data_IF_661582136224
#
_entry.id   IF_661582136224
#
_cell.length_a   1.000
_cell.length_b   1.000
_cell.length_c   1.000
_cell.angle_alpha   90.00
_cell.angle_beta   90.00
_cell.angle_gamma   90.00
#
_symmetry.space_group_name_H-M   'P 1'
#
loop_
_entity.id
_entity.type
_entity.pdbx_description
1 polymer ?
#
# COMPACT_ATOMS: atom_id res chain seq x y z
N UNK A 1 47.30 58.72 -3.21
CA UNK A 1 46.20 58.47 -1.96
C UNK A 1 44.73 58.47 -2.41
N UNK A 2 44.37 57.29 -3.38
CA UNK A 2 42.69 57.39 -3.47
C UNK A 2 41.82 56.62 -2.67
N UNK A 3 41.05 56.82 -1.94
CA UNK A 3 40.32 55.96 -1.08
C UNK A 3 39.03 56.35 -2.34
N UNK A 4 38.98 54.95 -2.49
CA UNK A 4 37.39 54.47 -3.69
C UNK A 4 36.64 53.71 -2.70
N UNK A 5 35.11 54.07 -2.60
CA UNK A 5 34.21 53.14 -1.75
C UNK A 5 33.75 51.90 -1.82
N UNK A 6 33.67 51.30 -0.92
CA UNK A 6 32.78 49.96 -0.71
C UNK A 6 31.13 50.62 -0.53
N UNK A 7 30.93 49.45 -2.29
CA UNK A 7 29.32 49.28 -1.84
C UNK A 7 28.95 47.98 -2.31
N UNK A 8 28.84 47.15 -1.43
CA UNK A 8 28.57 45.82 -1.32
C UNK A 8 27.14 45.89 -1.61
N UNK A 9 26.94 44.97 -2.59
CA UNK A 9 25.16 44.73 -3.46
C UNK A 9 24.38 43.79 -2.08
N UNK A 10 23.39 44.47 -1.98
CA UNK A 10 22.36 43.96 -0.98
C UNK A 10 21.41 42.70 -1.74
N UNK A 11 22.22 41.38 -1.68
CA UNK A 11 21.32 40.49 -2.60
C UNK A 11 19.64 40.01 -2.01
N UNK A 12 18.62 40.26 -2.18
CA UNK A 12 17.48 40.09 -1.90
C UNK A 12 17.27 38.26 -1.85
N UNK A 13 17.39 38.01 -0.90
CA UNK A 13 17.07 36.51 -0.57
C UNK A 13 15.40 35.93 -1.10
N UNK A 14 15.20 35.55 -2.24
CA UNK A 14 13.95 35.04 -2.99
C UNK A 14 13.77 34.11 -2.38
N UNK A 15 12.57 33.70 -1.02
CA UNK A 15 12.66 32.39 -1.00
C UNK A 15 11.37 31.58 -1.39
N UNK A 16 11.69 31.08 -2.69
CA UNK A 16 10.89 30.35 -2.98
C UNK A 16 10.54 28.62 -2.26
N UNK A 17 9.07 29.41 -1.74
CA UNK A 17 8.52 27.65 -1.30
C UNK A 17 8.12 27.24 -2.35
N UNK A 18 8.65 25.60 -2.29
CA UNK A 18 8.08 24.24 -3.29
C UNK A 18 7.50 23.84 -2.20
N UNK A 19 6.05 24.52 -3.29
CA UNK A 19 4.48 23.50 -2.38
C UNK A 19 4.54 22.49 -3.39
N UNK A 20 5.01 21.25 -2.50
CA UNK A 20 4.60 19.96 -2.92
C UNK A 20 2.69 19.96 -3.10
N UNK A 21 2.19 19.74 -4.68
CA UNK A 21 0.86 20.46 -4.64
C UNK A 21 0.05 19.23 -3.79
N UNK A 22 -0.04 19.75 -2.96
CA UNK A 22 -0.68 19.50 -1.85
C UNK A 22 -2.14 19.11 -2.05
N UNK A 23 -2.77 18.80 -3.00
CA UNK A 23 -3.64 17.97 -4.22
C UNK A 23 -2.93 16.81 -3.93
N UNK A 24 -2.07 16.09 -4.34
CA UNK A 24 -1.82 14.66 -4.00
C UNK A 24 -2.05 13.90 -2.45
N UNK A 25 -2.56 14.79 -1.59
CA UNK A 25 -2.42 13.79 -0.12
C UNK A 25 -3.75 13.61 -0.08
N UNK A 26 -4.61 14.84 -0.53
CA UNK A 26 -6.31 14.69 -0.25
C UNK A 26 -6.44 13.43 -1.04
N UNK A 27 -5.87 13.83 -2.16
CA UNK A 27 -6.80 12.81 -3.09
C UNK A 27 -5.91 11.15 -3.12
N UNK A 28 -5.27 11.03 -2.08
CA UNK A 28 -4.49 9.72 -1.80
C UNK A 28 -5.28 8.94 -0.69
N UNK A 29 -6.33 10.09 0.64
CA UNK A 29 -7.34 9.51 1.22
C UNK A 29 -8.65 9.33 0.88
N UNK A 30 -8.66 9.81 0.04
CA UNK A 30 -10.19 9.61 -1.43
C UNK A 30 -10.33 8.09 -1.66
N UNK A 31 -9.04 7.95 -2.01
CA UNK A 31 -8.73 6.37 -2.75
C UNK A 31 -8.76 5.36 -1.25
N UNK A 32 -8.26 5.71 -0.20
CA UNK A 32 -8.64 5.04 1.22
C UNK A 32 -9.64 4.92 1.39
N UNK A 33 -10.43 5.81 1.54
CA UNK A 33 -11.99 5.77 1.73
C UNK A 33 -12.91 5.07 0.67
N UNK A 34 -12.59 4.71 -0.54
CA UNK A 34 -13.15 4.75 -1.53
C UNK A 34 -13.09 3.34 -1.58
N UNK A 35 -11.67 2.82 -1.38
CA UNK A 35 -11.79 1.28 -1.16
C UNK A 35 -12.41 0.61 0.09
N UNK A 36 -12.14 1.65 1.17
CA UNK A 36 -13.05 1.14 2.61
C UNK A 36 -14.99 1.22 2.16
N UNK A 37 -14.77 1.98 1.63
CA UNK A 37 -16.51 1.96 1.01
C UNK A 37 -16.75 0.54 0.61
N UNK A 38 -16.00 0.35 -0.33
CA UNK A 38 -16.06 -0.83 -1.59
C UNK A 38 -16.34 -2.19 -0.35
N UNK A 39 -15.17 -2.21 0.48
CA UNK A 39 -15.25 -3.56 1.07
C UNK A 39 -16.21 -3.90 2.56
N UNK A 40 -17.15 -2.51 2.95
CA UNK A 40 -17.50 -1.55 3.59
C UNK A 40 -19.25 -3.11 2.56
N UNK A 41 -19.42 -2.38 1.29
CA UNK A 41 -20.41 -2.80 0.35
C UNK A 41 -20.32 -4.21 0.16
N UNK A 42 -19.32 -4.68 -0.08
CA UNK A 42 -18.64 -6.40 -0.03
C UNK A 42 -19.06 -7.00 0.84
N UNK A 43 -18.73 -6.50 2.44
CA UNK A 43 -19.15 -7.04 3.77
C UNK A 43 -20.63 -7.08 3.58
N UNK A 44 -21.58 -6.36 3.43
CA UNK A 44 -23.03 -5.89 3.56
C UNK A 44 -23.68 -6.35 2.80
N UNK A 45 -23.18 -6.73 1.06
CA UNK A 45 -23.30 -8.21 0.35
C UNK A 45 -23.29 -9.03 0.88
N UNK A 46 -22.51 -9.73 1.15
CA UNK A 46 -21.87 -11.03 2.37
C UNK A 46 -23.10 -11.36 3.20
N UNK A 47 -23.91 -10.09 4.38
CA UNK A 47 -24.57 -10.43 5.37
C UNK A 47 -26.01 -10.65 4.85
N UNK A 48 -26.10 -9.99 4.20
CA UNK A 48 -27.99 -10.41 2.75
C UNK A 48 -27.58 -11.10 2.77
N UNK A 49 -26.51 -12.10 2.12
CA UNK A 49 -26.75 -13.17 1.51
C UNK A 49 -26.64 -14.68 3.02
N UNK A 50 -26.13 -14.02 3.94
CA UNK A 50 -25.92 -14.91 4.86
C UNK A 50 -27.19 -14.86 5.55
N UNK A 51 -27.94 -13.45 5.76
CA UNK A 51 -29.48 -13.47 6.02
C UNK A 51 -30.30 -14.26 5.13
N UNK A 52 -30.20 -14.21 4.24
CA UNK A 52 -31.07 -15.24 3.15
C UNK A 52 -31.48 -16.34 3.16
N UNK A 53 -29.56 -17.05 4.02
CA UNK A 53 -29.58 -18.36 3.95
C UNK A 53 -29.96 -19.00 5.07
N UNK A 54 -30.09 -17.77 5.99
CA UNK A 54 -30.65 -18.16 7.75
C UNK A 54 -32.17 -18.38 7.67
N UNK A 55 -32.66 -17.16 6.37
CA UNK A 55 -33.73 -17.43 6.27
C UNK A 55 -34.66 -19.01 6.09
N UNK A 56 -33.55 -19.30 4.85
CA UNK A 56 -34.04 -20.45 4.44
C UNK A 56 -33.93 -21.44 5.20
N UNK A 57 -33.26 -21.49 6.32
CA UNK A 57 -32.85 -22.64 7.24
C UNK A 57 -33.94 -22.35 8.04
N UNK A 58 -34.20 -21.58 9.00
CA UNK A 58 -35.40 -21.28 9.40
C UNK A 58 -36.67 -22.02 8.66
N UNK A 59 -37.44 -21.59 7.59
CA UNK A 59 -38.17 -22.52 6.89
C UNK A 59 -38.05 -23.84 6.87
N UNK A 60 -37.11 -24.35 6.40
CA UNK A 60 -36.64 -25.81 6.75
C UNK A 60 -36.76 -26.30 8.06
N UNK A 61 -36.49 -25.92 8.69
CA UNK A 61 -36.62 -26.01 10.51
C UNK A 61 -37.58 -26.50 10.94
N UNK A 62 -39.14 -25.54 10.38
CA UNK A 62 -40.21 -25.07 10.50
C UNK A 62 -41.05 -25.92 9.92
N UNK A 63 -40.54 -26.94 8.61
CA UNK A 63 -41.27 -27.77 7.83
C UNK A 63 -40.36 -29.10 8.39
N UNK A 64 -39.50 -29.19 9.02
CA UNK A 64 -38.99 -30.38 10.09
C UNK A 64 -39.83 -30.51 11.35
N UNK A 65 -40.14 -29.14 11.90
CA UNK A 65 -40.87 -29.72 13.07
C UNK A 65 -42.63 -30.05 12.76
N UNK A 66 -42.91 -29.94 11.81
CA UNK A 66 -44.19 -30.15 11.17
C UNK A 66 -43.83 -31.89 11.22
N UNK A 67 -43.47 -32.29 10.07
CA UNK A 67 -42.75 -33.70 9.90
C UNK A 67 -42.84 -34.07 11.23
N UNK A 68 -41.91 -34.06 12.11
CA UNK A 68 -41.51 -33.92 13.70
C UNK A 68 -43.19 -34.56 14.71
N UNK A 69 -43.99 -33.46 13.94
CA UNK A 69 -45.61 -33.53 15.06
C UNK A 69 -46.07 -34.42 14.31
N UNK A 70 -46.23 -34.62 12.97
CA UNK A 70 -46.98 -35.87 12.12
C UNK A 70 -46.18 -37.19 12.44
N UNK A 71 -45.01 -37.03 12.59
CA UNK A 71 -44.74 -39.24 13.15
C UNK A 71 -44.60 -39.28 14.64
N UNK A 72 -44.79 -38.09 15.08
CA UNK A 72 -45.37 -38.38 16.71
C UNK A 72 -46.67 -38.88 16.71
N UNK A 73 -47.83 -38.13 15.93
CA UNK A 73 -48.92 -38.55 15.55
C UNK A 73 -48.80 -39.96 15.07
N UNK A 74 -48.42 -39.99 14.36
CA UNK A 74 -48.28 -41.87 13.58
C UNK A 74 -47.72 -43.02 14.80
N UNK A 75 -46.71 -42.07 15.29
CA UNK A 75 -46.50 -43.33 16.86
C UNK A 75 -47.16 -43.57 17.84
N UNK A 76 -48.01 -42.79 18.09
CA UNK A 76 -48.63 -42.78 18.97
C UNK A 76 -50.36 -43.65 18.69
N UNK A 77 -50.52 -43.64 17.09
CA UNK A 77 -51.84 -44.10 16.61
C UNK A 77 -50.68 -46.01 16.12
N UNK A 78 -49.19 -45.84 15.97
CA UNK A 78 -49.08 -47.68 15.91
C UNK A 78 -48.43 -48.24 16.99
N UNK A 79 -48.38 -47.08 18.22
CA UNK A 79 -48.29 -47.92 19.14
C UNK A 79 -49.74 -48.30 19.76
N UNK A 80 -50.73 -47.91 19.27
CA UNK A 80 -52.55 -48.43 20.09
C UNK A 80 -52.35 -49.67 19.10
N UNK A 81 -52.24 -50.07 17.73
CA UNK A 81 -52.13 -50.80 16.98
C UNK A 81 -51.37 -51.67 17.27
N UNK A 82 -50.25 -51.40 18.08
CA UNK A 82 -48.91 -52.44 18.65
C UNK A 82 -49.54 -53.03 20.08
N UNK A 83 -49.92 -52.36 20.77
CA UNK A 83 -51.06 -53.11 22.12
C UNK A 83 -51.96 -53.63 21.34
N UNK A 84 -52.89 -53.32 20.63
CA UNK A 84 -53.70 -54.33 20.54
C UNK A 84 -53.55 -55.63 19.42
N UNK A 85 -51.84 -55.47 18.77
CA UNK A 85 -51.49 -56.27 18.55
C UNK A 85 -50.92 -57.07 19.57
N UNK A 86 -50.61 -57.09 20.30
CA UNK A 86 -49.85 -57.73 21.78
C UNK A 86 -51.12 -58.53 22.46
N UNK A 87 -51.77 -57.82 22.55
CA UNK A 87 -53.24 -58.39 23.09
C UNK A 87 -53.53 -59.35 22.62
N UNK A 88 -53.81 -59.48 20.97
CA UNK A 88 -54.47 -60.41 19.84
C UNK A 88 -53.29 -61.46 20.04
N UNK A 89 -51.63 -61.52 19.74
CA UNK A 89 -50.63 -62.12 20.14
C UNK A 89 -50.76 -63.25 21.77
N UNK A 90 -51.10 -62.49 22.87
CA UNK A 90 -51.28 -63.07 23.86
C UNK A 90 -52.16 -63.99 23.79
N UNK A 91 -53.43 -63.39 23.42
CA UNK A 91 -54.72 -64.52 23.37
C UNK A 91 -54.57 -65.48 22.63
N UNK A 92 -53.76 -65.61 21.37
CA UNK A 92 -53.40 -66.36 20.31
C UNK A 92 -52.44 -67.48 21.41
N UNK A 93 -51.50 -67.56 21.88
CA UNK A 93 -50.36 -68.07 22.82
C UNK A 93 -51.07 -68.73 23.53
N UNK A 94 -52.30 -68.13 24.51
CA UNK A 94 -52.85 -68.99 25.51
C UNK A 94 -53.72 -70.16 24.58
N UNK A 95 -54.49 -69.79 23.84
CA UNK A 95 -55.18 -70.71 22.76
C UNK A 95 -54.21 -71.65 22.58
N UNK A 96 -52.83 -71.57 21.45
CA UNK A 96 -52.02 -72.97 21.70
C UNK A 96 -51.68 -73.03 22.22
N UNK A 97 -50.95 -72.58 23.61
CA UNK A 97 -50.28 -73.58 24.65
C UNK A 97 -51.90 -74.48 25.53
N UNK A 98 -52.91 -73.76 25.87
CA UNK A 98 -54.13 -74.87 25.83
C UNK A 98 -54.52 -76.07 24.99
N UNK A 99 -54.43 -75.68 23.30
CA UNK A 99 -54.49 -76.91 22.28
C UNK A 99 -53.20 -77.58 22.83
N UNK A 100 -51.95 -77.26 23.01
CA UNK A 100 -50.89 -77.90 23.10
C UNK A 100 -51.22 -79.31 24.36
N UNK A 101 -51.70 -78.51 25.39
CA UNK A 101 -51.72 -79.50 26.14
C UNK A 101 -52.87 -80.41 26.34
N UNK A 102 -54.30 -80.12 25.37
CA UNK A 102 -54.90 -81.01 25.04
C UNK A 102 -54.69 -82.02 23.84
N UNK A 103 -53.19 -81.95 22.91
CA UNK A 103 -53.00 -82.69 22.29
C UNK A 103 -51.55 -83.46 22.87
N UNK A 104 -51.42 -83.16 23.97
CA UNK A 104 -50.54 -83.95 24.75
C UNK A 104 -50.69 -85.14 25.65
N UNK A 105 -51.99 -84.34 25.98
CA UNK A 105 -52.96 -85.03 26.54
C UNK A 105 -53.86 -86.37 26.46
N UNK A 106 -54.30 -86.29 25.44
CA UNK A 106 -54.87 -86.90 23.97
C UNK A 106 -53.97 -87.95 23.95
N UNK A 107 -52.35 -87.68 23.47
CA UNK A 107 -51.34 -88.31 23.16
C UNK A 107 -50.98 -89.37 24.43
N UNK A 108 -50.59 -89.07 24.99
CA UNK A 108 -50.50 -89.59 26.53
C UNK A 108 -52.14 -90.86 26.88
N UNK A 109 -53.34 -90.20 27.07
CA UNK A 109 -54.30 -91.33 26.81
C UNK A 109 -54.22 -91.93 26.29
N UNK A 110 -53.82 -91.76 24.71
CA UNK A 110 -53.63 -93.34 23.60
C UNK A 110 -52.21 -94.30 23.90
N UNK A 111 -51.11 -93.63 24.66
CA UNK A 111 -50.22 -94.29 24.79
C UNK A 111 -50.30 -95.04 26.56
N UNK A 112 -50.68 -94.64 26.84
CA UNK A 112 -51.27 -95.52 28.24
C UNK A 112 -52.75 -96.36 28.02
N UNK A 113 -53.49 -96.33 27.36
CA UNK A 113 -54.38 -97.03 26.61
C UNK A 113 -53.72 -98.33 25.82
N UNK A 114 -52.77 -97.80 25.45
CA UNK A 114 -51.67 -98.74 24.15
C UNK A 114 -51.61 -100.06 25.10
N UNK A 115 -51.25 -99.84 26.47
CA UNK A 115 -50.96 -101.33 27.18
C UNK A 115 -52.35 -101.98 27.31
N UNK A 116 -53.05 -101.79 26.89
CA UNK A 116 -54.38 -102.26 27.41
C UNK A 116 -55.40 -102.66 25.85
N UNK A 117 -54.78 -103.60 24.88
CA UNK A 117 -55.33 -103.79 23.91
C UNK A 117 -55.17 -102.86 22.46
N UNK A 118 -54.80 -103.07 21.47
CA UNK A 118 -54.92 -102.10 20.03
C UNK A 118 -56.12 -101.61 19.86
N UNK A 119 -56.05 -100.18 19.59
CA UNK A 119 -57.52 -99.91 18.82
C UNK A 119 -58.30 -100.97 18.29
N UNK A 120 -57.33 -101.95 17.60
CA UNK A 120 -57.61 -102.93 16.61
C UNK A 120 -58.44 -103.77 17.36
N UNK A 121 -57.52 -104.25 18.35
CA UNK A 121 -58.64 -105.28 19.31
C UNK A 121 -59.53 -104.78 19.88
N UNK A 122 -59.82 -103.55 20.50
CA UNK A 122 -60.86 -103.09 21.32
C UNK A 122 -62.11 -103.43 19.90
N UNK A 123 -61.87 -103.00 18.93
CA UNK A 123 -62.89 -102.76 17.58
C UNK A 123 -63.69 -104.95 17.16
N UNK A 124 -61.74 -105.61 17.35
CA UNK A 124 -61.93 -107.07 17.52
C UNK A 124 -62.74 -107.88 18.70
N UNK A 125 -62.54 -107.71 19.45
CA UNK A 125 -63.25 -107.73 20.90
C UNK A 125 -64.66 -106.91 21.10
N UNK A 126 -65.19 -106.60 20.07
CA UNK A 126 -66.37 -106.28 20.45
C UNK A 126 -67.56 -107.46 20.46
N UNK A 127 -68.55 -107.32 21.48
CA UNK A 127 -69.45 -108.41 21.27
C UNK A 127 -70.62 -108.16 20.13
N UNK A 128 -70.71 -107.77 19.48
CA UNK A 128 -71.89 -107.03 18.11
C UNK A 128 -71.20 -106.04 17.01
N UNK A 129 -71.92 -106.46 16.14
CA UNK A 129 -71.54 -105.80 14.85
C UNK A 129 -71.88 -104.32 15.17
N UNK A 130 -72.77 -103.74 15.99
CA UNK A 130 -73.13 -102.56 15.95
C UNK A 130 -72.82 -101.66 17.37
N UNK A 131 -71.48 -102.50 18.08
CA UNK A 131 -71.23 -101.98 19.50
C UNK A 131 -69.12 -101.71 18.38
N UNK A 132 -69.30 -102.46 17.11
CA UNK A 132 -68.11 -102.40 16.23
C UNK A 132 -67.96 -101.05 16.05
N UNK A 133 -69.09 -100.91 14.76
CA UNK A 133 -69.65 -99.92 14.40
C UNK A 133 -69.24 -98.72 15.02
N UNK A 134 -70.25 -98.48 16.39
CA UNK A 134 -70.32 -97.27 17.32
C UNK A 134 -68.63 -97.35 17.89
N UNK A 135 -67.76 -98.07 18.45
CA UNK A 135 -66.53 -97.95 18.31
C UNK A 135 -65.33 -97.39 17.33
N UNK A 136 -66.05 -97.93 15.89
CA UNK A 136 -64.54 -97.75 14.83
C UNK A 136 -65.49 -96.26 14.31
N UNK A 137 -66.63 -95.80 14.49
CA UNK A 137 -67.20 -94.22 14.41
C UNK A 137 -66.79 -93.50 15.72
N UNK A 138 -66.55 -93.55 16.65
CA UNK A 138 -65.65 -92.97 18.24
C UNK A 138 -64.25 -92.97 17.64
N UNK A 139 -63.28 -93.98 16.87
CA UNK A 139 -61.96 -94.00 16.79
C UNK A 139 -61.85 -92.69 15.19
N UNK A 140 -62.73 -92.82 14.52
CA UNK A 140 -63.15 -92.02 13.12
C UNK A 140 -63.26 -90.76 13.34
N UNK A 141 -64.09 -90.32 14.31
CA UNK A 141 -64.44 -88.80 15.23
C UNK A 141 -63.19 -88.81 15.96
N UNK A 142 -62.38 -89.37 16.84
CA UNK A 142 -61.27 -89.01 17.62
C UNK A 142 -59.99 -88.53 16.44
N UNK A 143 -59.77 -89.32 15.77
CA UNK A 143 -58.80 -89.31 14.72
C UNK A 143 -59.22 -88.09 13.61
N UNK A 144 -60.43 -87.91 13.21
CA UNK A 144 -60.63 -86.76 13.07
C UNK A 144 -60.59 -85.34 13.37
N UNK A 145 -61.36 -85.28 15.02
CA UNK A 145 -60.79 -84.26 15.64
C UNK A 145 -59.68 -83.97 16.05
N UNK A 146 -58.54 -85.17 16.22
CA UNK A 146 -57.24 -85.07 16.56
C UNK A 146 -56.56 -84.22 15.54
N UNK A 147 -56.98 -84.93 13.87
CA UNK A 147 -56.78 -83.84 12.97
C UNK A 147 -57.03 -82.91 12.75
N UNK A 148 -57.79 -82.53 13.02
CA UNK A 148 -58.77 -81.22 13.06
C UNK A 148 -58.03 -80.00 14.13
N UNK A 149 -57.95 -80.82 14.91
CA UNK A 149 -56.83 -79.62 16.56
C UNK A 149 -55.99 -79.51 15.65
N UNK A 150 -55.20 -80.51 15.07
CA UNK A 150 -53.23 -80.57 14.77
C UNK A 150 -53.39 -79.31 13.54
N UNK A 151 -54.00 -79.70 12.57
CA UNK A 151 -54.68 -78.37 11.54
C UNK A 151 -54.33 -76.87 12.09
N UNK A 152 -56.01 -77.02 13.41
CA UNK A 152 -56.01 -76.05 13.61
C UNK A 152 -54.71 -74.89 14.47
N UNK A 153 -54.07 -75.88 15.35
CA UNK A 153 -52.86 -75.33 15.93
C UNK A 153 -51.55 -75.00 14.98
N UNK A 154 -51.53 -75.32 13.48
CA UNK A 154 -50.36 -75.27 12.14
C UNK A 154 -51.03 -73.93 11.90
N UNK A 155 -52.15 -73.40 11.96
CA UNK A 155 -52.76 -72.49 11.28
C UNK A 155 -52.68 -71.32 12.35
N UNK A 156 -52.93 -71.17 14.03
CA UNK A 156 -52.71 -70.39 14.54
C UNK A 156 -51.13 -70.46 14.85
N UNK A 157 -50.27 -71.15 15.27
CA UNK A 157 -48.88 -71.05 15.12
C UNK A 157 -48.62 -70.10 14.14
N UNK A 158 -48.52 -70.26 12.69
CA UNK A 158 -48.23 -69.38 11.33
C UNK A 158 -49.19 -68.08 11.62
N UNK A 159 -50.01 -67.70 12.04
CA UNK A 159 -50.68 -66.49 11.89
C UNK A 159 -49.65 -65.56 13.15
N UNK A 160 -49.57 -66.59 14.00
CA UNK A 160 -48.69 -66.14 15.63
C UNK A 160 -47.54 -65.08 15.18
N UNK A 161 -46.69 -66.46 14.10
CA UNK A 161 -45.49 -65.44 13.83
C UNK A 161 -45.57 -64.43 13.17
N UNK A 162 -46.52 -64.69 11.93
CA UNK A 162 -47.05 -63.36 11.40
C UNK A 162 -47.35 -62.01 12.03
N UNK A 163 -47.90 -61.87 13.19
CA UNK A 163 -48.44 -61.50 14.01
C UNK A 163 -46.88 -60.60 14.75
N UNK A 164 -46.50 -61.70 14.96
CA UNK A 164 -44.81 -61.01 15.89
C UNK A 164 -44.29 -60.06 14.66
N UNK A 165 -43.57 -60.67 13.58
CA UNK A 165 -43.53 -60.42 12.66
C UNK A 165 -43.79 -58.35 12.17
N UNK A 166 -45.29 -58.83 12.39
CA UNK A 166 -45.95 -57.27 11.84
C UNK A 166 -45.49 -56.60 12.98
N UNK A 167 -45.33 -56.62 13.96
CA UNK A 167 -45.26 -55.87 15.46
C UNK A 167 -44.13 -55.47 15.29
N UNK A 168 -42.80 -56.70 15.13
CA UNK A 168 -41.32 -56.00 14.77
C UNK A 168 -40.83 -54.99 13.58
N UNK A 169 -41.72 -55.12 12.62
CA UNK A 169 -42.01 -54.45 11.78
C UNK A 169 -42.17 -52.94 11.23
N UNK A 170 -43.20 -53.01 12.40
CA UNK A 170 -44.09 -51.17 12.66
C UNK A 170 -42.91 -50.61 14.07
N UNK A 171 -42.52 -51.61 14.78
CA UNK A 171 -41.66 -50.74 15.83
C UNK A 171 -40.29 -50.51 14.90
N UNK A 172 -39.77 -51.19 14.29
CA UNK A 172 -38.46 -50.78 13.05
C UNK A 172 -38.49 -49.53 12.69
N UNK A 173 -39.72 -49.23 11.77
CA UNK A 173 -40.43 -48.48 10.83
C UNK A 173 -40.59 -46.75 11.61
N UNK A 174 -41.13 -47.21 13.16
CA UNK A 174 -41.49 -45.57 13.55
C UNK A 174 -40.06 -45.19 14.59
N UNK A 175 -39.31 -46.30 14.63
CA UNK A 175 -37.86 -46.06 15.74
C UNK A 175 -36.94 -45.36 14.20
N UNK A 176 -36.45 -45.82 13.24
CA UNK A 176 -35.44 -45.26 12.21
C UNK A 176 -36.77 -44.19 11.53
N UNK A 177 -37.73 -43.83 11.38
CA UNK A 177 -38.04 -42.33 10.79
C UNK A 177 -37.77 -41.36 12.11
N UNK A 178 -38.09 -41.39 13.24
CA UNK A 178 -38.32 -40.78 14.23
C UNK A 178 -36.28 -40.28 15.08
N UNK A 179 -35.67 -41.30 14.75
CA UNK A 179 -34.53 -41.33 14.81
C UNK A 179 -33.89 -39.98 13.49
N UNK A 180 -34.30 -40.51 12.44
CA UNK A 180 -33.55 -39.62 11.29
C UNK A 180 -34.21 -38.12 11.17
N UNK A 181 -35.21 -37.93 11.80
CA UNK A 181 -36.20 -36.72 11.59
C UNK A 181 -35.26 -35.88 13.28
N UNK A 182 -35.34 -36.47 14.55
CA UNK A 182 -34.26 -36.07 15.28
C UNK A 182 -32.98 -35.18 14.74
N UNK A 183 -32.01 -36.36 14.25
CA UNK A 183 -31.00 -36.04 14.27
C UNK A 183 -30.69 -34.87 12.59
N UNK A 184 -31.93 -34.89 11.56
CA UNK A 184 -32.13 -33.59 11.17
C UNK A 184 -32.31 -32.35 11.37
N UNK A 185 -33.27 -32.41 12.86
CA UNK A 185 -33.95 -31.35 13.03
C UNK A 185 -32.32 -30.89 14.26
N UNK A 186 -31.68 -31.62 14.89
CA UNK A 186 -30.16 -31.25 15.23
C UNK A 186 -29.85 -30.66 14.63
N UNK A 187 -29.22 -31.02 13.48
CA UNK A 187 -28.42 -30.88 12.33
C UNK A 187 -29.16 -29.52 12.16
N UNK A 188 -30.10 -29.19 11.12
CA UNK A 188 -30.62 -27.85 11.20
C UNK A 188 -30.40 -26.45 11.69
N UNK A 189 -30.87 -27.28 13.52
CA UNK A 189 -30.45 -25.67 13.97
C UNK A 189 -29.13 -25.39 14.47
N UNK A 190 -27.95 -26.69 14.14
CA UNK A 190 -26.96 -26.00 14.45
C UNK A 190 -26.22 -24.80 13.49
N UNK A 191 -26.77 -25.96 12.04
CA UNK A 191 -26.51 -24.86 11.08
C UNK A 191 -26.79 -23.20 11.36
N UNK A 192 -27.94 -23.25 11.89
CA UNK A 192 -28.90 -22.29 11.95
C UNK A 192 -28.34 -21.34 12.89
N UNK A 193 -27.44 -21.49 14.02
CA UNK A 193 -26.77 -21.31 14.85
C UNK A 193 -25.30 -20.77 14.23
N UNK A 194 -24.44 -21.59 13.56
CA UNK A 194 -23.44 -21.54 12.65
C UNK A 194 -23.78 -20.39 12.06
N UNK A 195 -24.42 -19.98 11.15
CA UNK A 195 -25.02 -19.26 10.44
C UNK A 195 -25.08 -17.56 11.43
N UNK A 196 -25.99 -18.09 12.25
CA UNK A 196 -26.17 -16.53 13.25
C UNK A 196 -24.52 -16.27 13.75
N UNK A 197 -23.74 -16.70 13.86
CA UNK A 197 -22.43 -16.48 14.50
C UNK A 197 -20.96 -16.14 13.33
N UNK A 198 -21.58 -16.85 12.40
CA UNK A 198 -20.94 -15.75 10.79
C UNK A 198 -21.56 -14.40 10.48
N UNK A 199 -23.38 -14.39 10.67
CA UNK A 199 -23.63 -12.69 10.24
C UNK A 199 -23.07 -11.40 11.39
N UNK A 200 -22.57 -11.99 12.90
CA UNK A 200 -22.44 -11.55 13.93
C UNK A 200 -20.52 -11.02 13.49
N UNK A 201 -19.64 -11.89 13.44
CA UNK A 201 -18.60 -11.56 12.54
C UNK A 201 -18.49 -10.87 11.82
N UNK A 202 -19.04 -10.78 10.71
CA UNK A 202 -19.51 -9.78 9.72
C UNK A 202 -19.64 -8.77 9.90
N UNK A 203 -20.54 -8.76 11.07
CA UNK A 203 -21.38 -6.83 11.65
C UNK A 203 -19.75 -6.75 12.50
N UNK A 204 -19.32 -6.88 13.08
CA UNK A 204 -18.41 -7.05 13.94
C UNK A 204 -16.54 -6.08 13.00
N UNK A 205 -16.92 -7.06 11.66
CA UNK A 205 -16.40 -6.84 10.45
C UNK A 205 -16.32 -5.48 9.89
N UNK A 206 -17.52 -5.54 9.84
CA UNK A 206 -18.03 -3.86 8.84
C UNK A 206 -17.97 -2.94 9.90
N UNK A 207 -18.11 -3.04 11.30
CA UNK A 207 -18.02 -1.98 12.16
C UNK A 207 -16.51 -1.43 12.48
N UNK A 208 -15.37 -2.45 12.59
CA UNK A 208 -14.43 -2.40 12.10
C UNK A 208 -13.73 -1.60 11.14
N UNK A 209 -13.95 -1.74 9.86
CA UNK A 209 -13.77 -1.08 8.62
C UNK A 209 -14.50 0.24 8.12
N UNK A 210 -15.82 0.41 9.07
CA UNK A 210 -16.31 1.89 9.50
C UNK A 210 -15.32 2.82 10.40
N UNK A 211 -14.77 1.98 11.50
CA UNK A 211 -13.91 2.88 12.10
C UNK A 211 -12.51 3.03 11.33
N UNK A 212 -11.67 2.64 11.04
CA UNK A 212 -10.79 3.16 9.58
C UNK A 212 -11.52 3.78 9.04
N UNK A 213 -12.15 3.47 8.10
CA UNK A 213 -13.06 4.59 7.28
C UNK A 213 -12.74 6.49 8.15
N UNK A 214 -13.90 6.26 8.88
CA UNK A 214 -13.57 7.76 10.02
C UNK A 214 -12.39 7.88 10.02
N UNK A 215 -11.38 7.24 10.41
CA UNK A 215 -9.95 7.55 11.08
C UNK A 215 -9.26 8.30 9.58
N UNK A 216 -9.40 8.04 8.18
CA UNK A 216 -8.92 8.29 7.24
C UNK A 216 -9.80 9.55 6.56
N UNK A 217 -11.23 10.12 6.89
CA UNK A 217 -11.64 11.31 7.31
C UNK A 217 -11.24 12.12 7.68
N UNK A 218 -10.84 12.06 9.01
CA UNK A 218 -9.92 12.89 9.59
C UNK A 218 -8.84 12.74 9.27
N UNK A 219 -8.22 12.10 8.70
CA UNK A 219 -6.83 12.59 8.56
C UNK A 219 -6.67 13.42 7.07
N UNK A 220 -7.92 13.12 6.04
CA UNK A 220 -8.21 14.11 4.86
C UNK A 220 -8.39 15.46 5.58
N UNK A 221 -9.34 15.64 6.78
CA UNK A 221 -9.64 16.76 6.70
C UNK A 221 -8.58 17.67 7.46
N UNK A 222 -7.53 16.84 8.08
CA UNK A 222 -6.59 17.48 8.91
C UNK A 222 -5.55 17.81 7.70
N UNK A 223 -5.38 16.95 6.65
CA UNK A 223 -4.71 17.26 5.68
C UNK A 223 -4.81 18.60 4.86
N UNK A 224 -6.40 18.87 4.56
CA UNK A 224 -6.83 20.07 3.65
C UNK A 224 -6.85 21.63 4.35
N UNK A 225 -6.81 21.23 5.95
CA UNK A 225 -6.58 22.06 6.82
C UNK A 225 -4.90 22.59 6.91
N UNK A 226 -4.83 21.61 6.14
CA UNK A 226 -2.36 22.15 6.47
C UNK A 226 -2.47 22.50 5.38
N UNK A 227 -3.13 22.54 3.85
CA UNK A 227 -2.87 22.56 2.90
C UNK A 227 -3.49 23.99 2.60
N UNK A 228 -4.78 24.66 3.24
CA UNK A 228 -5.44 25.74 3.41
C UNK A 228 -4.56 26.48 4.27
N UNK A 229 -3.93 26.36 5.58
CA UNK A 229 -2.38 27.23 5.86
C UNK A 229 -1.74 27.47 5.23
N UNK A 230 -1.24 26.51 4.89
CA UNK A 230 0.61 26.55 3.61
C UNK A 230 -0.20 27.64 2.85
N UNK A 231 -1.04 27.51 1.95
CA UNK A 231 -1.67 28.61 1.11
C UNK A 231 -1.63 30.08 1.24
N UNK A 232 -2.83 29.90 2.62
CA UNK A 232 -2.50 31.32 3.63
C UNK A 232 -1.18 31.60 3.08
N UNK A 233 -0.01 31.17 3.72
CA UNK A 233 1.01 31.57 4.31
C UNK A 233 1.82 31.55 3.11
N UNK A 234 1.53 31.04 2.22
CA UNK A 234 2.91 31.22 0.72
C UNK A 234 2.03 32.85 0.19
N UNK A 235 0.81 33.17 0.33
CA UNK A 235 0.08 34.27 0.17
C UNK A 235 0.35 35.60 1.05
N UNK A 236 0.68 35.19 1.94
CA UNK A 236 1.43 36.21 2.95
C UNK A 236 2.54 36.67 2.61
N UNK A 237 3.58 35.25 2.30
CA UNK A 237 4.82 35.29 2.08
C UNK A 237 5.05 36.48 0.51
N UNK A 238 4.29 35.88 -0.16
CA UNK A 238 4.28 36.60 -1.30
C UNK A 238 4.11 38.43 -1.47
N UNK A 239 3.15 38.59 -0.77
CA UNK A 239 2.93 39.83 -0.22
C UNK A 239 4.40 40.50 0.58
N UNK A 240 4.67 40.21 1.51
CA UNK A 240 5.37 40.69 2.37
C UNK A 240 7.39 40.67 1.31
N UNK A 241 7.54 39.59 0.26
CA UNK A 241 8.14 39.84 -0.75
C UNK A 241 7.69 40.87 -2.27
N UNK A 242 7.06 41.46 -2.24
CA UNK A 242 6.60 42.21 -3.41
C UNK A 242 6.75 43.29 -2.32
N UNK A 243 5.68 43.67 -1.20
CA UNK A 243 6.59 45.06 -0.92
C UNK A 243 8.10 45.27 -0.51
N UNK A 244 8.84 44.31 -0.19
CA UNK A 244 10.56 44.29 0.18
C UNK A 244 10.75 44.51 -1.30
N UNK A 245 10.34 44.18 -2.68
CA UNK A 245 10.78 44.27 -3.33
C UNK A 245 10.47 45.53 -4.17
N UNK A 246 9.47 46.47 -3.77
CA UNK A 246 8.86 47.75 -4.17
C UNK A 246 9.57 48.75 -3.23
N UNK A 247 10.07 48.45 -2.06
CA UNK A 247 11.07 49.34 -1.15
C UNK A 247 12.26 49.18 -2.08
N UNK A 248 12.94 47.91 -1.79
CA UNK A 248 14.11 47.98 -2.89
C UNK A 248 14.19 48.65 -4.34
N UNK A 249 13.31 48.52 -5.03
CA UNK A 249 13.22 49.42 -5.93
C UNK A 249 13.06 51.36 -6.09
N UNK A 250 12.10 51.12 -4.87
CA UNK A 250 12.33 52.58 -4.63
C UNK A 250 13.43 53.52 -4.06
N UNK A 251 14.40 52.72 -3.15
CA UNK A 251 15.74 53.10 -2.89
C UNK A 251 16.65 52.79 -4.08
N UNK A 252 16.49 52.02 -5.26
CA UNK A 252 17.43 52.02 -5.91
C UNK A 252 17.22 53.15 -7.18
N UNK A 253 15.88 53.42 -7.09
CA UNK A 253 15.48 54.72 -7.93
C UNK A 253 16.12 56.09 -7.27
N UNK A 254 15.85 56.40 -5.93
CA UNK A 254 16.40 57.27 -5.05
C UNK A 254 17.94 57.28 -5.05
N UNK A 255 18.44 56.42 -5.34
CA UNK A 255 19.97 56.01 -5.75
C UNK A 255 20.71 56.30 -6.74
N UNK A 256 19.84 56.01 -7.53
CA UNK A 256 20.21 56.49 -9.15
C UNK A 256 20.05 57.63 -9.22
N UNK A 257 19.01 58.46 -9.14
CA UNK A 257 18.47 60.20 -9.04
C UNK A 257 19.73 60.75 -8.60
N UNK A 258 20.16 60.26 -7.48
CA UNK A 258 21.32 61.06 -6.39
C UNK A 258 22.60 61.01 -7.29
N UNK A 259 22.59 59.50 -8.35
CA UNK A 259 24.01 59.74 -8.67
C UNK A 259 23.79 60.41 -10.14
N UNK A 260 22.99 60.51 -10.94
CA UNK A 260 22.73 61.32 -11.82
C UNK A 260 22.88 62.73 -11.18
N UNK A 261 22.33 63.28 -10.36
CA UNK A 261 22.62 64.29 -10.26
C UNK A 261 23.73 64.88 -9.90
N UNK A 262 24.44 64.18 -9.02
CA UNK A 262 25.87 64.19 -8.46
C UNK A 262 26.64 63.94 -9.71
N UNK A 263 26.55 63.53 -11.21
CA UNK A 263 27.50 63.14 -12.15
C UNK A 263 27.01 64.47 -12.95
N UNK A 264 25.87 65.29 -13.35
CA UNK A 264 25.53 66.31 -13.85
C UNK A 264 26.23 67.60 -13.02
N UNK A 265 26.36 67.99 -12.08
CA UNK A 265 27.14 68.81 -10.57
C UNK A 265 28.31 68.75 -11.09
N UNK A 266 29.03 67.16 -11.46
CA UNK A 266 30.31 67.19 -11.83
C UNK A 266 30.61 67.07 -13.57
N UNK A 267 29.76 67.45 -14.37
CA UNK A 267 29.98 67.63 -15.70
C UNK A 267 30.04 68.81 -15.60
N UNK A 268 29.22 69.98 -14.95
CA UNK A 268 29.31 71.14 -15.16
C UNK A 268 30.73 71.82 -14.77
N UNK A 269 30.69 71.70 -13.48
CA UNK A 269 32.69 71.88 -13.04
C UNK A 269 33.37 71.28 -13.84
N UNK A 270 33.67 70.38 -14.69
CA UNK A 270 34.41 69.75 -15.70
C UNK A 270 34.33 70.90 -16.39
N UNK A 271 32.43 70.92 -17.06
CA UNK A 271 32.70 72.29 -18.35
C UNK A 271 33.74 73.80 -18.09
N UNK A 272 33.42 73.94 -16.94
CA UNK A 272 33.93 75.36 -16.18
C UNK A 272 35.24 75.41 -16.76
N UNK A 273 35.79 74.04 -15.68
CA UNK A 273 37.28 73.90 -15.65
C UNK A 273 37.99 74.21 -16.79
N UNK A 274 37.19 73.28 -18.03
CA UNK A 274 37.99 73.33 -19.56
C UNK A 274 37.70 74.98 -19.83
N UNK A 275 36.77 75.54 -19.37
CA UNK A 275 36.77 76.83 -20.37
C UNK A 275 37.96 77.99 -19.80
N UNK A 276 38.15 77.96 -18.39
CA UNK A 276 39.27 78.69 -17.54
C UNK A 276 40.48 78.59 -17.69
N UNK A 277 40.94 76.65 -18.63
CA UNK A 277 42.05 76.19 -18.97
C UNK A 277 41.45 76.78 -20.23
N UNK A 278 41.86 77.05 -21.28
CA UNK A 278 41.05 77.06 -22.80
C UNK A 278 41.46 78.65 -22.70
N UNK A 279 40.54 79.80 -21.92
CA UNK A 279 40.88 80.93 -21.16
C UNK A 279 42.19 80.91 -21.21
N UNK A 280 43.03 80.69 -19.90
CA UNK A 280 44.30 80.89 -19.75
C UNK A 280 45.09 80.10 -20.62
N UNK A 281 45.01 79.06 -21.28
CA UNK A 281 45.81 78.65 -23.01
C UNK A 281 45.83 80.40 -23.93
N UNK A 282 44.82 80.89 -24.30
CA UNK A 282 44.72 81.84 -25.12
C UNK A 282 45.65 83.08 -24.41
N UNK A 283 45.87 83.58 -23.57
CA UNK A 283 46.42 84.48 -22.55
C UNK A 283 47.37 84.08 -22.47
N UNK A 284 48.27 82.82 -22.52
CA UNK A 284 49.69 82.75 -22.50
C UNK A 284 50.20 82.44 -24.34
N UNK A 285 49.17 82.94 -24.95
CA UNK A 285 49.50 82.13 -26.56
C UNK A 285 49.66 83.84 -26.58
N UNK A 286 48.89 84.77 -25.78
CA UNK A 286 48.84 86.01 -26.74
C UNK A 286 49.82 86.52 -26.03
N UNK A 287 50.57 86.16 -24.59
CA UNK A 287 51.44 86.76 -24.46
C UNK A 287 52.80 86.32 -24.91
N UNK A 288 53.12 84.95 -25.50
CA UNK A 288 53.98 84.69 -26.21
C UNK A 288 53.80 85.68 -27.90
N UNK A 289 52.87 85.52 -28.21
CA UNK A 289 52.60 86.18 -29.47
C UNK A 289 53.40 88.05 -29.18
N UNK A 290 53.02 88.81 -28.44
CA UNK A 290 53.62 90.30 -27.56
C UNK A 290 55.14 89.83 -27.51
N UNK A 291 55.74 88.84 -26.48
CA UNK A 291 57.21 88.40 -26.58
C UNK A 291 57.75 88.17 -27.83
N UNK A 292 57.51 87.49 -29.03
CA UNK A 292 57.74 87.40 -30.27
C UNK A 292 57.59 88.54 -31.33
N UNK A 293 56.65 89.30 -31.27
CA UNK A 293 56.90 90.74 -31.83
C UNK A 293 57.33 91.46 -30.74
N UNK A 294 58.09 91.90 -29.67
CA UNK A 294 58.88 92.79 -29.44
C UNK A 294 60.77 91.69 -29.60
N UNK A 295 60.60 90.72 -29.41
CA UNK A 295 61.86 89.92 -30.10
C UNK A 295 62.16 89.98 -31.51
N UNK A 296 61.22 90.14 -32.13
CA UNK A 296 61.48 90.63 -33.54
C UNK A 296 61.72 91.98 -33.91
N UNK A 297 61.39 93.02 -32.88
CA UNK A 297 61.34 94.26 -32.87
C UNK A 297 63.02 94.51 -32.56
N UNK A 298 63.60 93.53 -31.50
CA UNK A 298 64.99 93.83 -31.48
C UNK A 298 65.62 93.19 -32.04
N UNK A 299 65.12 91.74 -32.84
CA UNK A 299 65.80 91.72 -33.65
C UNK A 299 66.32 92.48 -34.83
N UNK A 300 65.28 92.99 -35.48
CA UNK A 300 65.38 93.95 -36.20
C UNK A 300 66.24 95.17 -36.27
N UNK A 301 66.39 95.47 -34.66
CA UNK A 301 67.45 96.47 -34.57
C UNK A 301 68.75 95.55 -34.04
N UNK A 302 68.87 94.79 -34.21
CA UNK A 302 70.55 93.92 -33.99
C UNK A 302 71.02 93.70 -35.32
N UNK A 303 69.81 93.48 -36.17
CA UNK A 303 70.05 93.55 -37.80
C UNK A 303 70.77 94.91 -38.88
N UNK A 304 70.14 95.83 -37.86
CA UNK A 304 71.35 96.94 -38.67
C UNK A 304 72.34 97.05 -37.84
N UNK A 305 72.89 96.50 -37.34
CA UNK A 305 74.38 96.68 -36.03
C UNK A 305 75.42 95.72 -36.69
N UNK A 306 75.16 94.43 -36.63
CA UNK A 306 76.36 93.42 -37.31
C UNK A 306 76.83 92.60 -38.15
N UNK A 307 76.89 93.12 -39.31
CA UNK A 307 77.48 92.46 -40.24
C UNK A 307 78.67 92.78 -40.07
N UNK A 308 79.08 91.20 -39.80
CA UNK A 308 80.39 90.59 -40.30
C UNK A 308 80.85 88.80 -39.42
N UNK A 309 81.14 88.20 -40.49
CA UNK A 309 82.28 87.11 -40.16
C UNK A 309 82.44 85.70 -39.51
N UNK A 310 81.99 84.48 -40.25
CA UNK A 310 82.52 83.88 -40.86
C UNK A 310 82.85 82.03 -40.04
N UNK A 311 82.54 80.83 -40.25
CA UNK A 311 83.20 79.68 -40.06
C UNK A 311 82.30 78.61 -39.01
N UNK A 312 82.03 77.45 -39.23
CA UNK A 312 82.16 75.93 -40.09
C UNK A 312 81.87 75.00 -38.78
N UNK A 313 81.75 73.90 -39.75
CA UNK A 313 81.86 72.85 -38.77
C UNK A 313 80.46 71.93 -38.36
N UNK A 314 80.11 70.81 -38.69
CA UNK A 314 79.75 69.88 -38.17
C UNK A 314 78.16 69.47 -37.16
N UNK A 315 78.33 68.28 -37.02
CA UNK A 315 77.86 67.02 -37.49
C UNK A 315 77.55 65.81 -36.51
N UNK A 316 76.26 65.57 -37.21
CA UNK A 316 75.87 63.09 -36.67
C UNK A 316 74.51 63.64 -35.97
N UNK A 317 73.91 63.10 -36.00
CA UNK A 317 73.00 61.86 -35.58
C UNK A 317 73.32 60.80 -34.05
N UNK A 318 72.57 60.22 -33.85
CA UNK A 318 72.68 59.02 -33.17
C UNK A 318 71.54 58.96 -31.81
N UNK A 319 70.27 58.40 -31.74
CA UNK A 319 69.91 56.76 -31.92
C UNK A 319 69.15 57.31 -30.21
N UNK A 320 68.20 56.22 -29.62
CA UNK A 320 68.25 54.85 -29.74
C UNK A 320 66.82 54.47 -29.74
N UNK A 321 66.04 53.65 -30.12
CA UNK A 321 65.19 52.49 -29.86
C UNK A 321 66.00 51.94 -28.81
N UNK A 322 64.91 50.71 -27.65
CA UNK A 322 64.33 50.01 -28.38
C UNK A 322 62.80 49.14 -27.88
N UNK A 323 61.85 48.49 -28.56
CA UNK A 323 62.29 47.48 -27.94
C UNK A 323 61.88 46.76 -27.13
N UNK A 324 60.49 45.98 -26.88
CA UNK A 324 60.62 44.28 -27.05
C UNK A 324 59.23 43.81 -26.26
N UNK A 325 58.49 43.84 -27.13
CA UNK A 325 57.77 42.03 -27.12
C UNK A 325 56.99 41.46 -25.92
N UNK A 326 56.72 40.72 -26.24
CA UNK A 326 56.01 39.07 -25.37
C UNK A 326 55.35 39.18 -24.65
N UNK A 327 53.60 38.50 -24.78
CA UNK A 327 53.87 36.75 -25.50
C UNK A 327 52.33 37.42 -24.59
N UNK A 328 51.38 36.14 -24.59
CA UNK A 328 50.90 34.86 -24.72
C UNK A 328 50.02 35.08 -23.15
N UNK A 329 49.12 34.67 -22.84
CA UNK A 329 48.34 33.49 -23.12
C UNK A 329 46.99 33.18 -22.62
N UNK A 330 46.13 32.73 -22.41
CA UNK A 330 44.71 31.76 -22.45
C UNK A 330 45.19 30.94 -20.91
N UNK A 331 44.58 31.29 -20.14
CA UNK A 331 43.93 30.20 -19.10
C UNK A 331 42.60 30.43 -18.38
N UNK A 332 41.45 29.14 -18.20
CA UNK A 332 40.79 29.41 -17.41
C UNK A 332 41.37 28.49 -16.51
N UNK A 333 39.91 28.31 -14.94
CA UNK A 333 39.80 27.59 -14.35
C UNK A 333 40.36 27.78 -12.33
N UNK A 334 40.26 27.43 -11.44
CA UNK A 334 40.04 27.09 -10.35
C UNK A 334 38.62 27.03 -9.66
N UNK A 335 37.95 26.18 -9.61
CA UNK A 335 36.52 25.76 -8.84
C UNK A 335 36.66 24.48 -8.01
N UNK A 336 37.03 24.92 -6.30
CA UNK A 336 37.12 24.31 -4.88
C UNK A 336 35.88 24.45 -5.44
N UNK A 337 34.81 23.71 -5.25
CA UNK A 337 33.89 23.63 -5.27
C UNK A 337 33.24 22.86 -3.82
N UNK A 338 34.15 22.27 -3.02
CA UNK A 338 34.41 21.40 -1.99
C UNK A 338 33.94 20.33 -1.90
N UNK A 339 33.07 19.43 -2.84
CA UNK A 339 32.41 18.29 -2.98
C UNK A 339 33.97 17.30 -3.60
N UNK A 340 33.79 16.22 -3.05
CA UNK A 340 34.40 15.40 -4.08
C UNK A 340 32.94 14.06 -4.60
N UNK A 341 34.05 13.75 -5.43
CA UNK A 341 33.43 12.50 -6.11
C UNK A 341 32.36 11.52 -5.17
N UNK A 342 31.51 11.18 -5.57
CA UNK A 342 30.64 10.03 -4.86
C UNK A 342 31.43 8.64 -5.13
N UNK A 343 31.87 8.27 -6.44
CA UNK A 343 32.31 7.28 -6.18
C UNK A 343 34.07 6.88 -6.24
N UNK A 344 34.78 5.73 -6.34
CA UNK A 344 36.10 5.50 -6.35
C UNK A 344 36.79 5.17 -7.67
N UNK A 345 36.14 5.38 -8.45
CA UNK A 345 36.03 5.15 -10.05
C UNK A 345 35.67 6.45 -10.28
N UNK A 346 35.88 6.41 -12.27
CA UNK A 346 35.41 7.32 -12.78
C UNK A 346 34.55 7.56 -12.89
N UNK A 347 33.91 9.13 -12.87
CA UNK A 347 31.86 9.14 -13.07
C UNK A 347 31.91 9.09 -14.55
N UNK A 348 31.04 8.11 -14.80
CA UNK A 348 30.45 8.12 -16.12
C UNK A 348 29.16 8.24 -15.96
N UNK A 349 28.44 9.13 -16.83
CA UNK A 349 27.23 9.97 -16.77
C UNK A 349 26.03 9.43 -17.10
N UNK A 350 24.99 8.38 -17.01
CA UNK A 350 23.80 7.79 -17.75
C UNK A 350 23.08 8.11 -18.21
N UNK A 351 22.43 9.56 -16.73
CA UNK A 351 21.56 10.37 -17.15
C UNK A 351 21.63 11.97 -16.59
N UNK A 352 21.78 12.23 -17.38
CA UNK A 352 22.02 13.84 -17.10
C UNK A 352 20.87 14.13 -15.71
N UNK A 353 21.07 15.75 -14.95
CA UNK A 353 19.97 16.28 -14.63
C UNK A 353 19.08 17.30 -15.46
N UNK A 354 17.68 16.87 -15.08
CA UNK A 354 16.34 18.01 -15.66
C UNK A 354 15.80 16.95 -16.58
N UNK A 355 14.73 17.68 -17.43
CA UNK A 355 13.78 17.03 -18.34
C UNK A 355 14.24 15.81 -18.92
N UNK A 356 13.38 14.30 -18.56
CA UNK A 356 13.66 13.76 -19.53
C UNK A 356 12.25 12.92 -19.72
N UNK A 357 12.10 11.93 -21.07
CA UNK A 357 11.49 10.88 -21.01
C UNK A 357 11.47 10.32 -19.81
N UNK A 358 10.47 9.97 -19.36
CA UNK A 358 9.62 8.82 -17.94
C UNK A 358 10.70 7.42 -18.11
N UNK A 359 11.78 6.83 -17.56
CA UNK A 359 12.28 5.72 -18.30
C UNK A 359 11.41 4.30 -17.52
N UNK A 360 10.73 4.62 -16.69
CA UNK A 360 10.10 3.25 -15.68
C UNK A 360 8.24 3.50 -15.83
N UNK A 361 7.79 4.85 -16.37
CA UNK A 361 6.34 5.01 -16.00
C UNK A 361 6.21 5.59 -14.65
N UNK A 362 7.27 5.31 -13.38
CA UNK A 362 6.80 5.90 -12.31
C UNK A 362 7.97 7.02 -11.78
N UNK A 363 9.21 7.22 -12.71
CA UNK A 363 10.59 7.48 -12.26
C UNK A 363 9.88 9.31 -12.70
N UNK A 364 8.84 9.97 -13.01
CA UNK A 364 8.60 11.29 -13.76
C UNK A 364 9.41 11.28 -15.00
N UNK A 365 9.01 12.71 -15.32
CA UNK A 365 10.11 13.43 -16.32
C UNK A 365 10.72 14.20 -16.04
N UNK A 366 11.39 14.54 -14.68
CA UNK A 366 12.07 15.68 -14.38
C UNK A 366 13.34 14.64 -13.58
N UNK A 367 14.45 14.67 -13.88
CA UNK A 367 15.33 13.96 -12.82
C UNK A 367 16.17 14.73 -12.16
N UNK A 368 15.88 14.82 -10.69
CA UNK A 368 16.20 15.38 -9.88
C UNK A 368 17.99 15.03 -9.09
N UNK A 369 18.14 14.28 -9.97
CA UNK A 369 20.24 14.10 -9.82
C UNK A 369 20.91 13.47 -10.79
N UNK A 370 21.95 12.91 -10.92
CA UNK A 370 22.35 12.66 -12.03
C UNK A 370 22.85 11.20 -11.61
N UNK A 371 22.74 10.13 -12.76
CA UNK A 371 22.94 8.86 -12.75
C UNK A 371 24.17 8.58 -13.30
N UNK A 372 24.98 7.78 -12.11
CA UNK A 372 26.58 7.52 -12.35
C UNK A 372 26.70 5.86 -12.59
N UNK A 373 26.79 5.26 -14.33
CA UNK A 373 27.04 3.79 -13.90
C UNK A 373 28.16 3.15 -13.58
N UNK A 374 28.06 1.38 -13.21
CA UNK A 374 28.85 1.13 -12.32
C UNK A 374 28.48 -0.35 -11.94
N UNK A 375 29.15 -1.18 -11.24
CA UNK A 375 28.86 -2.66 -10.91
C UNK A 375 28.48 -2.52 -9.93
N UNK A 376 27.42 -3.92 -9.54
CA UNK A 376 27.00 -3.69 -8.09
C UNK A 376 27.62 -4.10 -7.08
N UNK A 377 27.78 -3.09 -6.01
CA UNK A 377 28.94 -3.24 -4.75
C UNK A 377 29.65 -1.85 -4.73
N UNK A 378 29.65 -1.26 -6.08
CA UNK A 378 30.90 -0.32 -5.92
C UNK A 378 30.86 0.35 -4.81
N UNK A 379 31.57 0.80 -4.01
CA UNK A 379 31.47 1.92 -2.72
C UNK A 379 30.90 3.37 -3.28
N UNK A 380 29.56 3.33 -2.73
CA UNK A 380 29.61 4.70 -2.36
C UNK A 380 29.85 5.57 -1.37
N UNK A 381 30.17 6.92 -1.71
CA UNK A 381 31.55 7.60 -0.57
C UNK A 381 30.43 9.03 -0.51
N UNK A 382 30.55 9.52 0.77
CA UNK A 382 29.57 10.97 1.28
C UNK A 382 30.89 11.97 0.39
N UNK A 383 29.86 12.66 -0.83
CA UNK A 383 31.19 13.42 -1.69
C UNK A 383 30.94 15.24 -0.71
N UNK A 384 30.46 15.24 0.38
CA UNK A 384 31.00 15.91 1.38
C UNK A 384 30.50 15.61 2.75
N UNK A 385 31.22 16.49 4.37
CA UNK A 385 30.87 15.75 5.17
C UNK A 385 29.73 16.99 5.68
N UNK A 386 29.26 16.16 7.03
CA UNK A 386 27.67 16.51 6.97
C UNK A 386 27.25 15.73 7.80
N UNK A 387 25.51 15.33 8.45
CA UNK A 387 25.42 14.35 9.45
C UNK A 387 24.15 13.99 8.49
N UNK A 388 24.34 12.55 8.28
CA UNK A 388 22.84 12.15 7.89
C UNK A 388 21.25 11.84 8.41
N UNK A 389 20.49 12.56 7.65
CA UNK A 389 19.30 12.67 7.99
C UNK A 389 18.13 11.67 7.58
N UNK A 390 18.35 11.15 6.71
CA UNK A 390 17.91 9.76 6.51
C UNK A 390 18.80 8.84 5.98
N UNK A 391 18.37 7.47 6.37
CA UNK A 391 19.12 6.30 6.06
C UNK A 391 18.15 5.26 6.22
N UNK A 392 17.66 4.64 5.25
CA UNK A 392 16.93 3.09 4.79
C UNK A 392 16.46 2.88 3.44
N UNK A 393 15.35 2.25 3.77
CA UNK A 393 14.78 1.90 2.73
C UNK A 393 13.31 3.05 2.00
N UNK A 394 13.33 3.48 0.93
CA UNK A 394 12.28 4.45 0.32
C UNK A 394 11.77 3.48 -0.99
N UNK A 395 10.50 3.22 -1.18
CA UNK A 395 10.00 3.06 -2.36
C UNK A 395 10.35 2.92 -3.92
N UNK A 396 10.61 4.11 -3.83
CA UNK A 396 11.06 5.12 -5.08
C UNK A 396 12.64 4.60 -4.98
N UNK A 397 13.20 5.40 -3.93
CA UNK A 397 14.75 5.71 -3.80
C UNK A 397 15.82 4.42 -3.84
N UNK A 398 15.15 3.20 -3.12
CA UNK A 398 15.69 2.33 -2.78
C UNK A 398 16.05 2.22 -1.51
N UNK A 399 17.69 1.58 -1.33
CA UNK A 399 17.90 1.78 -0.20
C UNK A 399 18.92 3.04 -0.42
N UNK A 400 18.86 4.22 0.26
CA UNK A 400 19.69 5.56 0.30
C UNK A 400 19.74 6.03 1.66
N UNK A 401 20.98 6.61 1.56
CA UNK A 401 20.88 7.88 2.85
C UNK A 401 21.42 9.24 2.01
N UNK A 402 20.59 10.25 2.80
CA UNK A 402 20.37 11.46 2.68
C UNK A 402 21.45 12.54 3.64
N UNK A 403 21.98 13.41 3.25
CA UNK A 403 23.46 13.70 4.07
C UNK A 403 22.94 15.09 4.32
N UNK A 404 22.91 16.01 5.68
CA UNK A 404 22.51 17.75 5.32
C UNK A 404 23.48 17.86 5.77
N UNK A 405 24.44 19.45 4.66
CA UNK A 405 25.78 19.71 4.88
C UNK A 405 25.84 21.20 5.68
N UNK A 406 26.75 21.10 6.21
CA UNK A 406 26.78 22.57 7.13
C UNK A 406 26.61 24.07 6.35
N UNK A 407 26.72 24.10 5.36
CA UNK A 407 26.35 24.81 3.75
C UNK A 407 24.83 24.67 3.86
N UNK A 408 23.97 24.15 4.03
CA UNK A 408 22.69 23.58 4.06
C UNK A 408 22.42 23.09 3.04
N UNK A 409 23.30 22.70 2.11
CA UNK A 409 23.02 21.89 0.98
C UNK A 409 22.49 20.19 1.27
N UNK A 410 21.85 19.50 0.65
CA UNK A 410 21.21 18.20 1.00
C UNK A 410 22.21 17.04 -0.05
N UNK A 411 22.91 16.01 0.18
CA UNK A 411 23.41 15.23 -0.94
C UNK A 411 22.52 13.49 -1.02
N UNK A 412 22.14 13.26 -1.83
CA UNK A 412 21.07 12.09 -2.10
C UNK A 412 22.19 10.74 -2.50
N UNK A 413 22.00 9.65 -1.94
CA UNK A 413 22.56 8.13 -2.72
C UNK A 413 21.43 7.32 -2.43
N UNK A 414 21.15 7.40 -3.52
CA UNK A 414 20.06 6.09 -3.81
C UNK A 414 20.12 4.78 -4.67
N UNK A 415 19.61 3.49 -4.53
CA UNK A 415 19.65 2.59 -5.20
C UNK A 415 20.84 1.76 -4.70
N UNK A 416 21.22 1.72 -3.74
CA UNK A 416 22.17 0.82 -2.55
C UNK A 416 21.56 -0.70 -3.05
N UNK A 417 22.62 -1.29 -2.41
CA UNK A 417 22.07 -2.84 -3.01
C UNK A 417 21.85 -3.53 -1.58
N UNK A 418 21.95 -2.86 -0.49
CA UNK A 418 21.64 -3.51 1.00
C UNK A 418 21.33 -1.76 1.82
N UNK A 419 21.02 -2.12 2.76
CA UNK A 419 20.49 -0.99 3.83
C UNK A 419 22.48 -0.12 4.05
N UNK A 420 22.25 0.88 4.26
CA UNK A 420 23.66 1.60 4.38
C UNK A 420 24.13 1.40 5.77
N UNK A 421 25.81 1.78 5.53
CA UNK A 421 26.50 1.49 6.58
C UNK A 421 26.43 2.78 7.77
N UNK A 422 25.38 3.66 7.56
CA UNK A 422 25.20 4.70 8.61
C UNK A 422 24.47 5.07 8.77
N UNK A 423 23.78 5.25 10.51
CA UNK A 423 22.24 5.81 10.86
C UNK A 423 21.82 7.06 10.48
N UNK A 424 20.80 7.75 10.75
CA UNK A 424 20.20 8.42 11.13
C UNK A 424 20.84 9.44 12.35
N UNK A 425 21.41 10.69 12.35
CA UNK A 425 22.07 11.34 13.38
C UNK A 425 23.91 11.29 13.34
N UNK A 426 24.35 9.92 12.47
CA UNK A 426 26.03 10.48 12.40
C UNK A 426 26.35 11.08 11.43
N UNK A 427 27.54 12.07 12.15
CA UNK A 427 28.66 12.52 11.21
C UNK A 427 29.44 12.25 10.36
N UNK A 428 29.43 12.38 9.30
CA UNK A 428 30.12 11.42 8.16
C UNK A 428 31.01 12.98 7.39
N UNK A 429 32.17 11.74 7.41
CA UNK A 429 33.20 12.81 6.75
C UNK A 429 33.30 12.86 4.83
N UNK A 430 33.66 13.92 4.19
CA UNK A 430 33.73 13.41 2.71
C UNK A 430 34.60 12.40 2.39
N UNK A 431 34.05 11.34 1.52
CA UNK A 431 35.08 10.07 1.31
C UNK A 431 34.71 8.86 1.92
N UNK A 432 33.60 9.12 2.91
CA UNK A 432 33.59 8.08 3.69
C UNK A 432 32.41 7.33 3.32
N UNK A 433 32.30 5.77 3.13
CA UNK A 433 31.50 4.77 2.38
C UNK A 433 30.20 5.08 2.92
N UNK A 434 29.13 5.11 2.65
CA UNK A 434 27.67 4.54 2.49
C UNK A 434 27.37 3.46 2.78
N UNK A 435 27.42 2.94 1.67
CA UNK A 435 26.76 1.78 1.07
C UNK A 435 27.52 1.37 -0.30
N UNK A 436 26.86 0.39 -1.48
CA UNK A 436 27.17 -0.42 -2.12
C UNK A 436 26.36 -0.15 -3.30
N UNK A 437 26.93 0.66 -4.47
CA UNK A 437 25.72 0.57 -5.36
C UNK A 437 24.81 -0.52 -5.97
N UNK A 438 23.73 -0.32 -6.13
CA UNK A 438 22.68 -1.08 -6.74
C UNK A 438 21.69 -0.88 -7.31
N UNK A 439 20.46 -1.54 -7.36
CA UNK A 439 19.18 -1.33 -8.34
C UNK A 439 18.16 -1.52 -7.60
N UNK A 440 18.12 -1.10 -6.30
CA UNK A 440 16.82 -1.18 -5.33
C UNK A 440 16.10 0.39 -5.71
N UNK A 441 14.90 -0.36 -5.47
CA UNK A 441 13.88 1.04 -5.52
C UNK A 441 13.46 0.80 -6.62
N UNK A 442 13.19 2.49 -7.45
CA UNK A 442 12.46 1.98 -8.88
C UNK A 442 13.80 3.19 -9.61
N UNK A 443 14.59 1.79 -10.36
CA UNK A 443 15.48 2.01 -11.09
C UNK A 443 15.08 0.59 -12.30
N UNK A 444 16.17 1.00 -13.44
CA UNK A 444 16.13 0.47 -14.69
C UNK A 444 17.30 -0.97 -14.62
N UNK A 445 18.59 -0.55 -13.82
CA UNK A 445 19.59 -1.39 -13.77
C UNK A 445 20.61 -0.77 -12.53
N UNK A 446 21.66 -1.18 -12.51
CA UNK A 446 22.67 -1.09 -11.55
C UNK A 446 23.26 0.39 -12.01
N UNK A 447 23.05 1.60 -10.80
CA UNK A 447 23.62 3.09 -10.95
C UNK A 447 23.46 3.80 -9.67
N UNK A 448 23.95 4.48 -9.30
CA UNK A 448 23.92 5.56 -8.59
C UNK A 448 23.30 6.65 -8.82
N UNK A 449 22.13 6.80 -8.09
CA UNK A 449 21.62 8.17 -8.71
C UNK A 449 21.79 9.23 -6.97
N UNK A 450 22.62 10.14 -7.57
CA UNK A 450 23.26 11.08 -6.80
C UNK A 450 22.23 12.45 -7.10
N UNK A 451 22.02 12.71 -6.34
CA UNK A 451 20.75 14.25 -5.93
C UNK A 451 21.66 15.01 -5.05
N UNK A 452 21.69 16.81 -5.57
CA UNK A 452 22.14 17.61 -4.96
C UNK A 452 20.81 18.19 -3.96
N UNK A 453 20.51 18.80 -3.70
CA UNK A 453 19.33 19.94 -3.06
C UNK A 453 19.82 20.99 -1.82
N UNK A 454 18.68 21.73 -2.32
CA UNK A 454 19.00 23.57 -1.13
C UNK A 454 17.88 23.01 0.05
N UNK A 455 17.17 22.08 -0.07
CA UNK A 455 16.09 21.50 0.69
C UNK A 455 16.18 19.67 0.94
N UNK A 456 15.62 19.24 2.21
CA UNK A 456 15.33 17.95 2.31
C UNK A 456 14.27 17.84 1.24
N UNK A 457 14.45 17.04 0.26
CA UNK A 457 13.95 16.35 -0.94
C UNK A 457 13.03 17.25 -1.78
N UNK A 458 13.81 18.62 -1.82
CA UNK A 458 13.27 19.78 -2.62
C UNK A 458 14.59 20.77 -2.73
N UNK A 459 14.14 21.38 -4.29
CA UNK A 459 15.07 22.58 -4.94
C UNK A 459 16.49 21.75 -4.98
N UNK A 460 16.36 20.46 -5.86
CA UNK A 460 17.10 20.17 -6.43
C UNK A 460 18.15 20.90 -7.31
N UNK A 461 19.52 20.69 -7.20
CA UNK A 461 20.37 21.48 -8.35
C UNK A 461 21.12 20.78 -9.22
N UNK A 462 21.61 20.74 -10.12
CA UNK A 462 22.22 20.08 -11.41
C UNK A 462 23.44 19.65 -10.40
N UNK A 463 23.95 18.77 -9.97
CA UNK A 463 25.31 18.83 -9.22
C UNK A 463 26.49 18.52 -10.65
N UNK A 464 26.79 18.52 -11.46
CA UNK A 464 27.43 18.43 -12.06
C UNK A 464 28.74 19.28 -12.18
N UNK A 465 28.27 20.89 -11.95
CA UNK A 465 29.39 22.10 -11.51
C UNK A 465 29.80 21.77 -10.02
N UNK A 466 29.54 21.17 -9.13
CA UNK A 466 29.39 20.64 -8.11
C UNK A 466 30.69 19.42 -7.73
N UNK A 467 30.54 18.42 -8.74
CA UNK A 467 31.47 17.75 -9.18
C UNK A 467 32.64 18.12 -10.25
N UNK A 468 32.46 19.12 -10.58
CA UNK A 468 33.23 19.58 -11.73
C UNK A 468 33.41 18.77 -12.95
N UNK A 469 31.92 18.26 -13.27
CA UNK A 469 31.93 17.41 -14.65
C UNK A 469 31.07 17.98 -15.50
#
# INVERSE_FOLDING_TARGET
MIKLKKYTALTLCALTLTTTPLSALADEYDQKIADQDKKISDLQQTEQSAEDQKAALEQQVAAVEQEVNAVLKEKTNEEKKLSDLTAKIATLQEKIQKREEQIRNQARDVQTKQDSGSIVDAVINSKSLGEAVKKTMAVSTILTASKNIMEQQTKDKAELEKLEKEAEQRLQVINKKTTELKAKQEQLVQTKLDQQVKINEIQASIATEKDQKDKFEKQKEDAEKKRQAALKALEEQRKKEEEAREKAQAEAEKQAKKAAEEAQEAAEEAEKQAAEAETAKQKQEAEIAQLEAQKQEQEAKQQQEQAQTVTDAGASQVTTNPTTSTSNTSKPAATSSGWASPLSIGLVVTSPFGPRQDPTGASGTQHDGIDFAGSAGTPIMASKGGTVVEAGFHWSAGNHVVIQHPDGYYSYYMHMVSAPSVGVGSSVSAGQVLGGMGTTGNSTGVHLHFGVSTALWSGFVNPASLLGI
#
